data_IF_413060015758
#
_entry.id   IF_413060015758
#
_cell.length_a   1.000
_cell.length_b   1.000
_cell.length_c   1.000
_cell.angle_alpha   90.00
_cell.angle_beta   90.00
_cell.angle_gamma   90.00
#
_symmetry.space_group_name_H-M   'P 1'
#
loop_
_entity.id
_entity.type
_entity.pdbx_description
1 polymer ?
#
# COMPACT_ATOMS: atom_id res chain seq x y z
N UNK A 1 -18.14 -10.07 -29.22
CA UNK A 1 -17.77 -10.59 -27.89
C UNK A 1 -18.43 -12.16 -27.56
N UNK A 2 -17.93 -12.99 -27.54
CA UNK A 2 -18.40 -14.02 -26.55
C UNK A 2 -19.66 -14.15 -25.51
N UNK A 3 -20.50 -14.80 -25.64
CA UNK A 3 -21.80 -14.38 -24.40
C UNK A 3 -21.17 -14.79 -23.15
N UNK A 4 -20.22 -15.67 -22.97
CA UNK A 4 -20.23 -16.87 -21.71
C UNK A 4 -18.29 -15.94 -21.43
N UNK A 5 -18.02 -14.94 -22.14
CA UNK A 5 -16.75 -14.38 -21.61
C UNK A 5 -16.32 -13.59 -20.30
N UNK A 6 -17.53 -13.24 -20.00
CA UNK A 6 -17.46 -12.46 -18.67
C UNK A 6 -18.08 -13.95 -17.02
N UNK A 7 -18.12 -14.77 -17.58
CA UNK A 7 -18.47 -15.72 -16.72
C UNK A 7 -16.71 -17.05 -16.64
N UNK A 8 -15.97 -16.49 -18.00
CA UNK A 8 -14.58 -17.18 -17.40
C UNK A 8 -13.76 -16.23 -17.24
N UNK A 9 -13.97 -14.87 -16.95
CA UNK A 9 -13.18 -13.50 -16.76
C UNK A 9 -13.25 -14.17 -15.11
N UNK A 10 -14.31 -13.70 -14.49
CA UNK A 10 -14.82 -14.13 -13.19
C UNK A 10 -14.03 -15.46 -12.69
N UNK A 11 -15.36 -16.58 -13.12
CA UNK A 11 -14.52 -17.83 -12.51
C UNK A 11 -13.02 -18.23 -12.86
N UNK A 12 -12.04 -17.19 -13.08
CA UNK A 12 -10.26 -17.67 -13.52
C UNK A 12 -10.16 -17.22 -12.06
N UNK A 13 -10.63 -16.55 -11.76
CA UNK A 13 -10.76 -16.06 -10.13
C UNK A 13 -10.48 -17.29 -9.48
N UNK A 14 -11.04 -17.68 -9.48
CA UNK A 14 -11.40 -18.92 -8.68
C UNK A 14 -9.74 -20.30 -8.90
N UNK A 15 -9.14 -19.61 -9.46
CA UNK A 15 -7.38 -21.32 -9.60
C UNK A 15 -6.56 -19.91 -9.28
N UNK A 16 -6.51 -18.97 -8.46
CA UNK A 16 -5.54 -18.35 -7.07
C UNK A 16 -6.20 -18.51 -5.85
N UNK A 17 -7.64 -18.78 -5.55
CA UNK A 17 -8.41 -19.02 -4.77
C UNK A 17 -8.16 -20.51 -4.26
N UNK A 18 -8.06 -21.85 -5.23
CA UNK A 18 -7.52 -22.39 -4.85
C UNK A 18 -6.16 -23.27 -4.92
N UNK A 19 -5.42 -22.00 -6.03
CA UNK A 19 -4.07 -22.41 -5.16
C UNK A 19 -3.65 -21.93 -4.03
N UNK A 20 -4.19 -20.89 -3.50
CA UNK A 20 -4.09 -20.57 -2.20
C UNK A 20 -4.89 -21.83 -0.95
N UNK A 21 -5.82 -21.88 -1.37
CA UNK A 21 -6.39 -22.94 -0.24
C UNK A 21 -5.48 -24.68 -0.14
N UNK A 22 -4.65 -24.96 -1.37
CA UNK A 22 -3.86 -26.04 -1.71
C UNK A 22 -2.54 -25.65 -0.36
N UNK A 23 -1.90 -24.66 -0.88
CA UNK A 23 -0.79 -23.75 -0.30
C UNK A 23 -0.77 -23.47 1.09
N UNK A 24 -2.13 -23.50 1.63
CA UNK A 24 -2.21 -23.34 3.45
C UNK A 24 -2.38 -24.80 4.05
N UNK A 25 -2.50 -25.76 3.46
CA UNK A 25 -2.35 -27.01 3.69
C UNK A 25 -0.92 -27.56 3.84
N UNK A 26 0.06 -26.90 3.06
CA UNK A 26 1.62 -27.01 2.88
C UNK A 26 2.09 -26.10 3.72
N UNK A 27 1.99 -25.06 4.29
CA UNK A 27 2.40 -24.15 5.13
C UNK A 27 2.47 -23.90 6.09
N UNK A 28 3.46 -24.14 7.38
CA UNK A 28 3.85 -24.45 8.54
C UNK A 28 3.38 -22.90 9.25
N UNK A 29 2.42 -23.25 10.21
CA UNK A 29 2.12 -22.02 11.00
C UNK A 29 3.25 -20.89 11.62
N UNK A 30 2.93 -19.79 11.85
CA UNK A 30 4.18 -18.90 12.37
C UNK A 30 4.69 -19.59 13.08
N UNK A 31 6.12 -19.61 13.81
CA UNK A 31 6.20 -19.59 14.90
C UNK A 31 6.31 -18.94 16.46
N UNK A 32 5.74 -17.51 16.22
CA UNK A 32 4.84 -16.33 16.99
C UNK A 32 3.74 -16.93 17.11
N UNK A 33 3.18 -17.81 16.66
CA UNK A 33 1.34 -17.64 16.89
C UNK A 33 1.24 -19.05 17.47
N UNK A 34 2.43 -20.09 17.29
CA UNK A 34 2.14 -21.41 18.17
C UNK A 34 2.95 -21.45 19.46
N UNK A 35 3.69 -20.84 19.49
CA UNK A 35 3.99 -20.14 21.02
C UNK A 35 2.63 -19.42 21.85
N UNK A 36 2.37 -18.52 21.09
CA UNK A 36 0.88 -17.45 21.54
C UNK A 36 -0.12 -18.76 22.32
N UNK A 37 -0.03 -20.23 21.23
CA UNK A 37 -1.78 -20.90 21.49
C UNK A 37 -0.73 -22.09 22.12
N UNK A 38 0.63 -21.74 22.92
CA UNK A 38 1.35 -22.55 24.15
C UNK A 38 1.61 -24.30 23.65
N UNK A 39 2.45 -24.08 22.41
CA UNK A 39 2.83 -25.10 21.40
C UNK A 39 4.17 -24.99 20.88
N UNK A 40 5.19 -24.88 22.23
CA UNK A 40 6.08 -24.44 22.24
C UNK A 40 6.90 -25.40 21.53
N UNK A 41 7.07 -26.32 21.50
CA UNK A 41 7.80 -27.86 20.71
C UNK A 41 7.62 -27.35 19.23
N UNK A 42 6.30 -27.55 18.75
CA UNK A 42 5.93 -26.93 17.52
C UNK A 42 6.49 -25.74 17.29
N UNK A 43 6.44 -24.73 17.76
CA UNK A 43 6.85 -22.99 17.51
C UNK A 43 8.14 -23.41 17.02
N UNK A 44 9.60 -24.08 18.06
CA UNK A 44 10.62 -24.17 17.98
C UNK A 44 11.08 -24.79 17.10
N UNK A 45 10.38 -25.90 16.38
CA UNK A 45 10.60 -26.76 15.15
C UNK A 45 10.27 -25.98 14.00
N UNK A 46 9.16 -25.24 14.23
CA UNK A 46 8.96 -24.36 12.74
C UNK A 46 10.11 -23.32 12.62
N UNK A 47 10.72 -22.34 13.74
CA UNK A 47 11.17 -21.55 13.48
C UNK A 47 12.80 -22.03 13.07
N UNK A 48 13.16 -23.31 13.91
CA UNK A 48 14.32 -24.26 12.93
C UNK A 48 13.96 -24.43 11.60
N UNK A 49 12.73 -24.77 11.20
CA UNK A 49 12.69 -25.08 9.72
C UNK A 49 12.72 -23.70 8.80
N UNK A 50 12.17 -22.51 9.42
CA UNK A 50 12.13 -20.89 8.35
C UNK A 50 13.50 -20.54 8.62
N UNK A 51 14.21 -21.16 9.69
CA UNK A 51 16.07 -20.32 10.05
C UNK A 51 16.68 -21.05 9.09
N UNK A 52 16.78 -22.57 8.81
CA UNK A 52 17.06 -23.59 8.23
C UNK A 52 19.02 -23.99 9.37
N UNK A 53 18.69 -23.30 10.42
CA UNK A 53 19.55 -23.86 11.64
C UNK A 53 19.23 -24.01 12.79
N UNK A 54 19.90 -25.01 13.34
CA UNK A 54 19.03 -26.11 14.90
C UNK A 54 19.74 -24.81 15.76
N UNK A 55 20.56 -23.85 15.87
CA UNK A 55 20.64 -22.86 16.80
C UNK A 55 19.90 -21.90 16.71
N UNK A 56 18.36 -21.86 17.65
CA UNK A 56 17.59 -20.71 17.07
C UNK A 56 17.10 -20.75 18.98
N UNK A 57 18.11 -20.96 19.67
CA UNK A 57 17.66 -20.62 20.94
C UNK A 57 17.55 -19.59 21.23
N UNK A 58 18.51 -18.76 21.60
CA UNK A 58 18.29 -17.11 21.17
C UNK A 58 16.90 -16.69 21.11
N UNK A 59 16.74 -16.52 19.88
CA UNK A 59 15.85 -16.10 18.95
C UNK A 59 14.43 -16.46 19.51
N UNK A 60 14.35 -17.93 20.15
CA UNK A 60 13.14 -18.45 20.33
C UNK A 60 13.05 -17.87 21.79
N UNK A 61 13.77 -17.94 23.24
CA UNK A 61 13.95 -17.04 24.49
C UNK A 61 12.87 -15.57 23.87
N UNK A 62 13.63 -15.08 22.90
CA UNK A 62 12.83 -13.72 22.70
C UNK A 62 11.85 -13.68 22.20
N UNK A 63 11.29 -14.52 21.63
CA UNK A 63 10.02 -14.40 20.91
C UNK A 63 8.83 -15.22 21.88
N UNK A 64 9.20 -15.92 23.02
CA UNK A 64 8.62 -16.36 24.25
C UNK A 64 8.41 -15.10 25.15
N UNK A 65 9.75 -14.52 25.56
CA UNK A 65 9.46 -13.56 26.20
C UNK A 65 8.11 -12.16 26.02
N UNK A 66 8.28 -12.04 24.01
CA UNK A 66 7.50 -11.72 23.54
C UNK A 66 6.13 -11.82 23.60
N UNK A 67 5.70 -12.72 23.36
CA UNK A 67 4.54 -13.62 23.58
C UNK A 67 4.11 -13.92 24.68
N UNK A 68 4.36 -14.04 25.94
CA UNK A 68 4.07 -13.77 27.62
C UNK A 68 3.91 -12.24 27.82
N UNK A 69 4.26 -11.27 27.37
CA UNK A 69 4.17 -9.88 27.43
C UNK A 69 2.75 -10.21 26.29
N UNK A 70 2.35 -10.41 25.37
CA UNK A 70 1.16 -9.78 24.61
C UNK A 70 0.25 -10.87 25.48
N UNK A 71 0.41 -12.29 26.06
CA UNK A 71 -0.50 -12.80 26.71
C UNK A 71 -1.39 -12.34 27.96
N UNK A 72 -0.62 -11.48 28.45
CA UNK A 72 -0.64 -10.58 29.80
C UNK A 72 -1.70 -9.66 29.34
N UNK A 73 -1.65 -9.49 27.81
CA UNK A 73 -3.07 -8.05 27.16
C UNK A 73 -4.13 -8.77 26.61
N UNK A 74 -5.25 -9.13 28.13
CA UNK A 74 -6.44 -9.45 27.81
C UNK A 74 -7.52 -8.67 26.87
N UNK A 75 -7.15 -7.22 26.50
CA UNK A 75 -7.70 -7.03 25.69
C UNK A 75 -7.06 -5.81 24.74
N UNK A 76 -6.55 -6.71 23.28
CA UNK A 76 -6.13 -5.90 22.27
C UNK A 76 -6.64 -4.14 21.63
N UNK A 77 -8.00 -4.56 21.15
CA UNK A 77 -8.70 -3.30 21.09
C UNK A 77 -8.67 -1.85 21.89
N UNK A 78 -8.96 -2.17 23.43
CA UNK A 78 -9.03 -1.70 24.24
C UNK A 78 -7.38 -1.08 24.66
N UNK A 79 -6.67 -1.55 24.51
CA UNK A 79 -5.31 -1.50 24.54
C UNK A 79 -4.62 -0.72 23.43
N UNK A 80 -5.32 -0.46 22.26
CA UNK A 80 -5.37 0.01 20.76
C UNK A 80 -5.53 1.52 21.42
N UNK A 81 -6.38 1.86 22.09
CA UNK A 81 -6.58 3.32 22.51
C UNK A 81 -6.01 4.10 23.83
N UNK A 82 -4.45 3.08 23.98
CA UNK A 82 -3.47 3.74 24.65
C UNK A 82 -2.61 4.57 24.82
N UNK A 83 -2.52 5.43 24.90
CA UNK A 83 -1.41 6.06 24.05
C UNK A 83 -0.29 5.70 23.25
N UNK A 84 0.46 4.80 23.90
CA UNK A 84 1.65 4.29 23.55
C UNK A 84 1.38 3.06 22.03
N UNK A 85 -0.30 3.02 21.53
CA UNK A 85 -0.63 2.83 20.41
C UNK A 85 -0.85 3.59 19.49
N UNK A 86 -1.66 4.87 19.53
CA UNK A 86 -2.04 6.16 18.75
C UNK A 86 -0.85 5.93 18.19
N UNK A 87 -0.04 6.22 18.00
CA UNK A 87 1.47 6.53 16.67
C UNK A 87 1.45 5.45 16.01
N UNK A 88 1.42 4.13 15.89
CA UNK A 88 1.57 3.03 14.91
C UNK A 88 0.02 3.19 14.45
N UNK A 89 -0.97 3.55 15.43
CA UNK A 89 -2.53 3.10 14.55
C UNK A 89 -2.72 4.56 13.48
N UNK A 90 -2.47 5.58 14.10
CA UNK A 90 -2.97 6.90 13.11
C UNK A 90 -1.80 6.88 11.94
N UNK A 91 -0.51 6.27 11.79
CA UNK A 91 0.48 6.42 10.83
C UNK A 91 -0.54 4.93 9.63
N UNK A 92 -0.44 3.93 10.12
CA UNK A 92 -1.51 2.86 9.41
C UNK A 92 -2.99 2.85 8.54
N UNK A 93 -3.62 4.01 9.75
CA UNK A 93 -4.91 4.60 9.21
C UNK A 93 -4.60 5.49 8.26
N UNK A 94 -4.12 6.75 8.40
CA UNK A 94 -3.81 7.55 7.22
C UNK A 94 -2.71 7.01 6.21
N UNK A 95 -1.82 6.14 6.27
CA UNK A 95 -1.19 5.65 5.19
C UNK A 95 -2.57 5.02 4.31
N UNK A 96 -3.16 4.10 4.96
CA UNK A 96 -4.41 3.67 3.62
C UNK A 96 -5.44 4.69 3.62
N UNK A 97 -5.65 5.74 3.60
CA UNK A 97 -6.37 6.65 3.03
C UNK A 97 -5.77 7.43 1.98
N UNK A 98 -4.20 8.06 2.61
CA UNK A 98 -3.34 8.55 1.33
C UNK A 98 -3.44 7.63 0.09
N UNK A 99 -3.05 6.61 0.50
CA UNK A 99 -2.87 5.52 -0.90
C UNK A 99 -4.12 5.26 -1.37
N UNK A 100 -5.52 5.64 -1.27
CA UNK A 100 -6.25 5.65 -2.02
C UNK A 100 -6.74 7.21 -2.57
N UNK A 101 -6.52 8.18 -1.73
CA UNK A 101 -6.44 9.71 -2.44
C UNK A 101 -5.36 10.26 -3.10
N UNK A 102 -4.63 8.95 -3.35
CA UNK A 102 -3.49 8.98 -4.59
C UNK A 102 -4.12 9.19 -5.86
N UNK A 103 -5.13 8.96 -6.25
CA UNK A 103 -5.89 8.57 -7.22
C UNK A 103 -5.81 7.43 -7.94
N UNK A 104 -5.07 6.51 -7.49
CA UNK A 104 -4.56 5.50 -8.10
C UNK A 104 -5.97 4.58 -9.06
N UNK A 105 -6.69 4.33 -8.38
CA UNK A 105 -7.74 4.01 -8.77
C UNK A 105 -8.55 4.46 -9.59
N UNK A 106 -8.70 5.86 -9.79
CA UNK A 106 -9.61 6.91 -10.51
C UNK A 106 -8.71 6.63 -11.89
N UNK A 107 -6.95 6.45 -11.80
CA UNK A 107 -6.20 6.62 -13.00
C UNK A 107 -6.36 5.25 -13.75
N UNK A 108 -6.33 4.32 -13.09
CA UNK A 108 -6.66 3.02 -13.46
C UNK A 108 -7.99 2.96 -14.49
N UNK A 109 -8.74 3.64 -14.05
CA UNK A 109 -10.37 3.08 -14.28
C UNK A 109 -10.13 4.04 -15.85
N UNK A 110 -9.13 5.63 -15.56
CA UNK A 110 -9.58 6.61 -16.51
C UNK A 110 -8.82 5.87 -17.52
N UNK A 111 -7.79 5.38 -17.07
CA UNK A 111 -6.47 4.95 -18.65
C UNK A 111 -7.56 4.34 -19.96
N UNK A 112 -7.64 3.74 -20.15
CA UNK A 112 -8.52 2.95 -20.73
C UNK A 112 -9.66 3.83 -21.59
N UNK A 113 -10.45 4.66 -20.85
CA UNK A 113 -11.55 5.75 -21.18
C UNK A 113 -10.80 6.78 -22.04
N UNK A 114 -9.79 7.47 -21.94
CA UNK A 114 -8.74 8.16 -22.60
C UNK A 114 -8.44 7.51 -23.34
N UNK A 115 -7.86 5.74 -23.67
CA UNK A 115 -7.28 5.57 -24.64
C UNK A 115 -8.29 5.43 -25.58
N UNK A 116 -9.19 5.10 -25.69
CA UNK A 116 -10.59 4.90 -26.44
C UNK A 116 -10.97 6.11 -26.90
N UNK A 117 -11.32 7.03 -26.30
CA UNK A 117 -11.50 8.35 -26.96
C UNK A 117 -10.39 9.14 -28.05
N UNK A 118 -9.11 8.81 -27.51
CA UNK A 118 -8.17 9.34 -28.60
C UNK A 118 -7.50 8.57 -29.96
N UNK A 119 -8.92 7.59 -29.70
CA UNK A 119 -8.61 7.07 -31.21
C UNK A 119 -8.07 5.34 -31.68
N UNK A 120 -7.31 5.34 -30.59
CA UNK A 120 -6.96 3.75 -30.39
C UNK A 120 -7.65 2.81 -30.75
N UNK A 121 -8.03 1.96 -31.75
CA UNK A 121 -8.80 0.51 -31.77
C UNK A 121 -8.86 0.34 -30.57
N UNK A 122 -9.55 -0.46 -30.26
CA UNK A 122 -10.19 -1.43 -29.01
C UNK A 122 -8.90 -2.02 -28.65
N UNK A 123 -8.47 -2.54 -29.62
CA UNK A 123 -6.87 -3.38 -29.68
C UNK A 123 -5.60 -2.71 -28.94
N UNK A 124 -5.24 -1.42 -29.05
CA UNK A 124 -4.57 -0.44 -28.56
C UNK A 124 -4.98 -0.03 -27.49
N UNK A 125 -6.42 -0.39 -26.84
CA UNK A 125 -6.61 0.51 -25.38
C UNK A 125 -6.02 -0.72 -24.63
N UNK A 126 -6.83 -2.13 -25.18
CA UNK A 126 -6.41 -3.45 -24.59
C UNK A 126 -4.64 -3.08 -24.16
N UNK A 127 -3.95 -2.96 -25.51
CA UNK A 127 -2.33 -3.16 -25.42
C UNK A 127 -2.05 -2.16 -23.92
N UNK A 128 -2.21 -0.81 -24.57
CA UNK A 128 -1.69 -0.32 -23.56
C UNK A 128 -1.60 -0.47 -21.75
N UNK A 129 -3.15 -0.88 -21.25
CA UNK A 129 -3.19 -1.32 -20.31
C UNK A 129 -2.50 -2.70 -19.91
N UNK A 130 -2.28 -3.62 -20.70
CA UNK A 130 -1.40 -4.30 -20.48
C UNK A 130 0.36 -4.42 -19.62
N UNK A 131 0.53 -2.77 -21.19
CA UNK A 131 1.98 -2.45 -20.89
C UNK A 131 1.89 -1.61 -19.68
N UNK A 132 1.12 -0.98 -18.77
CA UNK A 132 0.76 -0.17 -17.79
C UNK A 132 0.60 -1.09 -16.60
N UNK A 133 0.30 -2.20 -17.33
CA UNK A 133 0.08 -3.62 -15.96
C UNK A 133 1.64 -4.03 -15.95
N UNK A 134 2.15 -4.19 -16.77
CA UNK A 134 3.70 -4.75 -17.03
C UNK A 134 4.69 -3.84 -16.42
N UNK A 135 4.52 -2.33 -16.66
CA UNK A 135 5.41 -1.84 -15.81
C UNK A 135 4.93 -1.60 -14.57
N UNK A 136 3.70 -1.45 -13.98
CA UNK A 136 3.48 -1.78 -12.61
C UNK A 136 4.30 -3.46 -11.79
N UNK A 137 4.52 -4.41 -12.00
CA UNK A 137 4.51 -5.34 -12.32
C UNK A 137 6.19 -5.32 -12.13
N UNK A 138 6.98 -4.42 -12.85
CA UNK A 138 8.28 -4.39 -12.91
C UNK A 138 8.63 -3.27 -11.91
N UNK A 139 8.11 -2.32 -12.27
CA UNK A 139 8.38 -1.24 -10.73
C UNK A 139 8.57 -2.26 -9.61
N UNK A 140 7.34 -2.70 -9.24
CA UNK A 140 7.14 -3.72 -8.11
C UNK A 140 8.31 -4.21 -7.60
N UNK A 141 9.26 -5.47 -8.60
CA UNK A 141 10.35 -5.85 -8.21
C UNK A 141 11.34 -4.92 -8.08
N UNK A 142 11.32 -3.24 -8.51
CA UNK A 142 12.70 -2.08 -8.02
C UNK A 142 12.12 -1.93 -6.80
N UNK A 143 10.82 -1.78 -6.23
CA UNK A 143 10.70 -1.60 -5.20
C UNK A 143 11.10 -2.58 -4.07
N UNK A 144 11.29 -3.99 -4.02
CA UNK A 144 11.43 -4.87 -3.08
C UNK A 144 13.10 -4.96 -3.18
N UNK A 145 13.91 -4.25 -3.96
CA UNK A 145 15.24 -4.20 -4.25
C UNK A 145 16.06 -2.66 -3.84
N UNK A 146 14.58 -1.50 -4.03
CA UNK A 146 15.25 -0.04 -3.15
C UNK A 146 14.35 -0.06 -1.93
N UNK A 147 13.66 -0.55 -1.39
CA UNK A 147 13.11 -0.63 -0.15
C UNK A 147 14.27 -1.04 1.23
N UNK A 148 14.98 -1.77 1.24
CA UNK A 148 15.79 -2.34 1.75
C UNK A 148 17.35 -1.31 2.02
N UNK A 149 17.66 -0.77 1.07
CA UNK A 149 18.81 0.29 0.07
C UNK A 149 18.20 1.61 0.58
N UNK A 150 17.28 2.12 0.28
CA UNK A 150 17.35 3.42 0.53
C UNK A 150 16.66 3.91 1.70
N UNK A 151 15.69 3.23 2.12
CA UNK A 151 14.98 3.31 3.24
C UNK A 151 13.56 3.38 3.08
N UNK A 152 12.40 3.45 3.83
CA UNK A 152 11.01 3.59 3.25
C UNK A 152 10.50 5.13 3.34
N UNK A 153 10.90 6.07 3.83
CA UNK A 153 10.63 7.49 4.01
C UNK A 153 11.04 8.00 2.78
N UNK A 154 12.02 7.60 2.45
CA UNK A 154 12.60 8.61 1.06
C UNK A 154 12.20 8.24 -0.35
N UNK A 155 11.78 7.26 -0.51
CA UNK A 155 11.30 6.23 -1.47
C UNK A 155 9.55 6.83 -1.21
N UNK A 156 9.16 7.46 -0.43
CA UNK A 156 7.48 7.81 -0.28
C UNK A 156 8.20 9.08 -0.69
N UNK A 157 8.73 9.61 -0.13
CA UNK A 157 8.79 11.59 -0.60
C UNK A 157 9.57 11.36 -1.99
N UNK A 158 10.16 10.33 -2.41
CA UNK A 158 10.53 10.64 -4.08
C UNK A 158 9.44 10.29 -5.15
N UNK A 159 8.55 9.52 -4.35
CA UNK A 159 7.15 9.42 -5.44
C UNK A 159 6.25 10.41 -4.86
N UNK A 160 5.90 10.64 -3.56
CA UNK A 160 5.49 12.40 -3.95
C UNK A 160 6.10 13.19 -4.97
N UNK A 161 7.04 13.20 -5.38
CA UNK A 161 7.32 14.29 -6.05
C UNK A 161 7.23 14.15 -7.70
N UNK A 162 7.48 12.43 -8.10
CA UNK A 162 7.44 12.02 -9.22
C UNK A 162 5.67 11.71 -9.83
N UNK A 163 5.03 11.11 -8.69
CA UNK A 163 3.63 11.48 -8.75
C UNK A 163 2.81 13.28 -9.18
N UNK A 164 3.22 14.04 -8.38
CA UNK A 164 2.83 15.39 -8.35
C UNK A 164 2.95 15.73 -9.61
N UNK A 165 4.19 15.79 -9.76
CA UNK A 165 4.67 16.16 -11.57
C UNK A 165 4.36 15.73 -12.59
N UNK A 166 3.85 14.31 -12.64
CA UNK A 166 3.05 13.50 -13.65
C UNK A 166 1.36 14.01 -13.36
N UNK A 167 1.01 13.89 -12.31
CA UNK A 167 -0.59 14.97 -12.22
C UNK A 167 -0.64 16.22 -12.80
N UNK A 168 -0.06 16.63 -12.19
CA UNK A 168 0.15 18.54 -12.76
C UNK A 168 0.26 18.27 -14.42
N UNK A 169 1.38 17.35 -15.02
CA UNK A 169 0.91 17.95 -16.37
C UNK A 169 0.22 17.23 -16.70
N UNK A 170 -0.04 15.80 -16.41
CA UNK A 170 -1.73 15.64 -17.35
C UNK A 170 -2.81 16.68 -16.96
N UNK A 171 -3.20 17.08 -15.58
CA UNK A 171 -3.97 18.00 -15.77
C UNK A 171 -3.60 19.54 -16.16
N UNK A 172 -2.56 19.74 -16.52
CA UNK A 172 -2.20 20.71 -17.53
C UNK A 172 -2.84 20.77 -18.83
N UNK A 173 -2.18 19.28 -19.37
CA UNK A 173 -2.38 19.27 -20.61
C UNK A 173 -3.68 18.95 -21.26
N UNK A 174 -4.53 17.89 -20.37
CA UNK A 174 -5.92 18.12 -20.44
C UNK A 174 -6.68 19.46 -20.39
N UNK A 175 -6.16 20.46 -19.72
CA UNK A 175 -7.20 21.27 -19.42
C UNK A 175 -7.03 22.16 -20.55
N UNK A 176 -6.24 22.23 -21.48
CA UNK A 176 -5.72 22.96 -22.54
C UNK A 176 -6.07 22.38 -23.84
N UNK A 177 -5.79 21.47 -24.06
CA UNK A 177 -6.67 20.29 -25.06
C UNK A 177 -7.82 19.93 -25.24
N UNK A 178 -8.43 19.94 -24.48
CA UNK A 178 -9.96 19.29 -24.15
C UNK A 178 -10.90 21.00 -24.39
N UNK A 179 -10.60 22.31 -24.42
CA UNK A 179 -10.73 23.50 -24.59
C UNK A 179 -10.80 23.99 -26.21
N UNK A 180 -10.04 23.38 -27.07
CA UNK A 180 -9.87 24.19 -28.29
C UNK A 180 -10.38 23.22 -29.35
N UNK A 181 -10.71 21.81 -29.35
CA UNK A 181 -10.03 21.09 -30.83
C UNK A 181 -11.34 19.66 -30.72
N UNK A 182 -11.40 19.47 -28.89
CA UNK A 182 -13.05 17.84 -29.25
C UNK A 182 -11.91 16.87 -30.05
N UNK A 183 -10.65 17.06 -30.21
CA UNK A 183 -9.52 15.77 -30.40
C UNK A 183 -8.43 16.03 -30.04
N UNK A 184 -7.63 15.08 -29.41
CA UNK A 184 -6.01 14.94 -28.86
C UNK A 184 -5.22 14.91 -30.22
N UNK A 185 -4.20 15.69 -30.19
CA UNK A 185 -3.54 15.06 -31.58
C UNK A 185 -2.38 13.99 -30.72
N UNK A 186 -2.43 12.70 -31.82
CA UNK A 186 -2.01 11.84 -31.76
C UNK A 186 -0.29 11.86 -31.04
N UNK A 187 0.06 12.91 -30.86
CA UNK A 187 1.80 13.16 -30.01
C UNK A 187 1.51 13.48 -28.66
N UNK A 188 0.78 14.67 -28.26
CA UNK A 188 -0.22 14.70 -26.84
C UNK A 188 -0.41 13.30 -26.22
N UNK A 189 -1.77 12.42 -27.07
CA UNK A 189 -1.82 11.15 -26.70
C UNK A 189 -0.59 10.47 -25.79
N UNK A 190 0.20 9.96 -26.66
CA UNK A 190 1.28 9.49 -26.33
C UNK A 190 2.15 9.90 -25.57
N UNK A 191 2.48 11.38 -24.91
CA UNK A 191 2.74 11.42 -23.98
C UNK A 191 2.19 12.10 -22.69
N UNK A 192 0.79 11.82 -22.42
CA UNK A 192 -0.13 11.74 -21.72
C UNK A 192 -0.22 10.19 -21.25
N UNK A 193 0.11 8.97 -22.27
CA UNK A 193 0.00 7.63 -22.01
C UNK A 193 1.46 7.85 -20.84
N UNK A 194 2.35 7.81 -20.90
CA UNK A 194 4.23 7.88 -20.91
C UNK A 194 3.68 8.86 -19.79
N UNK A 195 2.75 9.54 -18.78
CA UNK A 195 2.74 10.47 -18.00
C UNK A 195 1.87 9.43 -17.08
N UNK A 196 0.89 8.91 -17.44
CA UNK A 196 -0.02 7.65 -16.69
C UNK A 196 1.02 6.86 -16.22
N UNK A 197 1.92 6.22 -17.05
CA UNK A 197 2.67 4.83 -16.48
C UNK A 197 3.90 5.37 -15.77
N UNK A 198 4.42 6.84 -15.97
CA UNK A 198 5.35 7.28 -14.90
C UNK A 198 4.67 7.12 -13.46
N UNK A 199 3.26 7.71 -13.44
CA UNK A 199 2.69 7.77 -12.45
C UNK A 199 2.29 6.89 -11.56
N UNK A 200 2.13 5.62 -12.40
CA UNK A 200 1.62 4.23 -12.23
C UNK A 200 3.15 3.79 -11.51
N UNK A 201 3.95 3.43 -11.64
CA UNK A 201 5.16 3.54 -11.49
C UNK A 201 5.24 3.90 -10.68
N UNK A 202 5.37 4.96 -10.44
CA UNK A 202 5.66 5.66 -9.18
C UNK A 202 4.94 5.72 -8.13
N UNK A 203 3.89 4.74 -7.94
CA UNK A 203 2.65 4.35 -7.11
C UNK A 203 3.12 2.95 -6.18
N UNK A 204 4.14 2.27 -7.71
CA UNK A 204 3.93 0.96 -7.96
C UNK A 204 5.31 0.70 -6.72
N UNK A 205 6.33 1.24 -6.76
CA UNK A 205 7.33 1.20 -5.87
C UNK A 205 7.56 1.64 -4.78
N UNK A 206 6.54 2.76 -4.53
CA UNK A 206 6.61 3.00 -2.83
C UNK A 206 4.89 2.56 -2.31
N UNK A 207 3.97 4.00 -2.23
CA UNK A 207 2.97 3.76 -1.96
C UNK A 207 1.74 2.07 -1.76
N UNK A 208 2.31 1.86 -3.08
CA UNK A 208 1.54 0.02 -2.78
C UNK A 208 2.23 -0.52 -2.05
N UNK A 209 3.64 -0.99 -2.11
CA UNK A 209 3.66 -1.64 -0.91
C UNK A 209 4.39 -1.05 0.48
N UNK A 210 4.72 -0.09 0.20
CA UNK A 210 5.15 0.45 1.47
C UNK A 210 3.88 1.01 2.55
N UNK A 211 2.19 1.22 1.61
CA UNK A 211 1.48 0.99 2.49
C UNK A 211 0.75 -0.14 3.57
N UNK A 212 1.41 -1.41 2.81
CA UNK A 212 0.81 -2.46 3.92
C UNK A 212 2.17 -3.00 4.83
N UNK A 213 3.96 -2.53 4.08
CA UNK A 213 4.67 -2.38 4.77
C UNK A 213 5.11 -1.68 6.11
N UNK A 214 4.91 -0.81 6.37
CA UNK A 214 5.25 0.23 7.21
C UNK A 214 3.77 -0.62 8.29
N UNK A 215 2.97 -0.67 8.32
CA UNK A 215 1.61 -0.74 9.53
C UNK A 215 2.52 -2.70 9.84
N UNK A 216 2.99 -3.01 8.96
CA UNK A 216 3.47 -4.55 9.53
C UNK A 216 4.82 -4.51 10.79
N UNK A 217 5.66 -3.20 9.96
CA UNK A 217 6.82 -2.90 10.88
C UNK A 217 6.65 -1.94 12.52
N UNK A 218 5.82 -1.63 11.92
CA UNK A 218 5.45 -0.80 13.31
C UNK A 218 4.49 -1.23 14.42
N UNK A 219 3.41 -1.57 14.07
CA UNK A 219 2.37 -2.47 15.40
C UNK A 219 3.67 -3.32 16.15
N UNK A 220 3.22 -2.70 17.54
CA UNK A 220 3.79 -3.97 18.23
C UNK A 220 2.86 -5.49 18.21
N UNK A 221 3.29 -6.38 18.29
CA UNK A 221 2.66 -8.13 18.41
C UNK A 221 1.50 -8.14 18.73
N UNK A 222 1.11 -7.48 20.04
CA UNK A 222 0.25 -7.71 20.75
C UNK A 222 -1.06 -6.70 20.17
N UNK A 223 -0.94 -5.83 19.25
CA UNK A 223 -2.05 -4.98 18.66
C UNK A 223 -2.32 -4.78 17.29
N UNK A 224 -0.89 -5.71 16.65
CA UNK A 224 -0.91 -5.86 15.24
C UNK A 224 -1.82 -6.30 14.32
N UNK A 225 -2.84 -7.51 15.07
CA UNK A 225 -3.63 -8.03 14.21
C UNK A 225 -5.08 -6.87 14.51
N UNK A 226 -5.04 -6.53 15.30
CA UNK A 226 -5.99 -5.30 15.81
C UNK A 226 -5.56 -4.08 14.50
N UNK A 227 -4.49 -3.39 15.07
CA UNK A 227 -4.36 -2.39 14.08
C UNK A 227 -4.27 -2.84 12.53
N UNK A 228 -4.10 -4.01 12.12
CA UNK A 228 -4.00 -3.91 10.57
C UNK A 228 -5.14 -4.71 10.39
N UNK A 229 -6.59 -4.91 10.99
CA UNK A 229 -8.02 -5.12 10.89
C UNK A 229 -8.37 -3.75 10.22
N UNK A 230 -7.85 -2.53 11.53
CA UNK A 230 -8.29 -1.16 11.33
C UNK A 230 -7.67 -0.70 9.73
N UNK A 231 -6.77 -0.69 9.62
CA UNK A 231 -6.08 -0.35 8.17
C UNK A 231 -6.78 -0.78 7.17
N UNK A 232 -7.19 -2.16 7.30
CA UNK A 232 -7.62 -2.83 5.94
C UNK A 232 -9.05 -2.12 5.99
N UNK A 233 -9.69 -2.14 6.82
CA UNK A 233 -11.43 -1.37 6.60
C UNK A 233 -11.49 -0.25 6.76
N UNK A 234 -10.35 0.86 7.02
CA UNK A 234 -9.91 2.19 6.33
C UNK A 234 -9.86 2.11 4.85
N UNK A 235 -8.71 1.36 4.22
CA UNK A 235 -8.44 1.31 3.20
C UNK A 235 -9.91 0.77 2.11
N UNK A 236 -10.63 -0.82 2.62
CA UNK A 236 -11.44 -0.66 2.09
C UNK A 236 -12.94 0.21 2.16
N UNK A 237 -13.10 1.17 2.76
CA UNK A 237 -13.68 2.04 3.24
C UNK A 237 -13.75 3.19 2.48
N UNK A 238 -12.54 3.63 2.34
CA UNK A 238 -11.77 4.58 1.69
C UNK A 238 -11.74 4.42 -0.39
N UNK A 239 -11.39 3.33 -0.41
CA UNK A 239 -12.00 2.53 -1.94
C UNK A 239 -13.18 2.60 -2.20
N UNK A 240 -14.13 2.22 -2.03
CA UNK A 240 -15.80 2.22 -1.76
C UNK A 240 -15.89 3.65 -2.08
N UNK A 241 -15.51 4.60 -0.73
CA UNK A 241 -16.02 6.16 -1.06
C UNK A 241 -15.13 6.62 -2.40
N UNK A 242 -14.13 6.32 -2.66
CA UNK A 242 -13.70 7.09 -3.93
C UNK A 242 -14.47 6.77 -4.98
N UNK A 243 -14.84 5.19 -5.31
CA UNK A 243 -14.83 4.24 -6.31
C UNK A 243 -16.92 4.83 -6.40
N UNK A 244 -17.31 5.29 -5.73
CA UNK A 244 -18.47 5.60 -5.84
C UNK A 244 -18.61 7.47 -6.18
N UNK A 245 -17.87 8.27 -5.61
CA UNK A 245 -17.69 9.43 -5.73
C UNK A 245 -16.99 9.70 -7.42
N UNK A 246 -16.42 9.19 -7.84
CA UNK A 246 -15.13 9.23 -8.78
C UNK A 246 -16.33 9.48 -10.11
N UNK A 247 -17.28 8.66 -10.16
CA UNK A 247 -18.13 9.21 -11.72
C UNK A 247 -18.70 10.13 -11.87
N UNK A 248 -19.10 10.81 -10.28
CA UNK A 248 -19.64 12.21 -10.04
C UNK A 248 -18.57 12.96 -10.69
N UNK A 249 -16.91 12.89 -9.92
CA UNK A 249 -16.08 14.03 -9.76
C UNK A 249 -15.81 14.29 -11.06
N UNK A 250 -15.43 12.73 -12.07
CA UNK A 250 -15.10 12.80 -13.85
C UNK A 250 -16.43 13.88 -14.18
N UNK A 251 -17.71 13.49 -14.43
CA UNK A 251 -18.20 14.01 -14.98
C UNK A 251 -18.58 15.59 -14.35
N UNK A 252 -18.15 16.18 -13.47
CA UNK A 252 -18.05 17.95 -12.99
C UNK A 252 -17.08 18.27 -12.91
N UNK A 253 -15.85 17.65 -12.50
CA UNK A 253 -14.74 18.27 -12.42
C UNK A 253 -13.35 18.09 -14.05
N UNK A 254 -14.07 16.97 -14.30
CA UNK A 254 -13.09 16.61 -15.94
C UNK A 254 -11.88 16.47 -15.60
N UNK A 255 -10.96 17.55 -15.89
CA UNK A 255 -9.38 17.62 -16.16
C UNK A 255 -8.78 18.29 -14.49
N UNK A 256 -10.09 18.81 -13.92
CA UNK A 256 -9.78 19.48 -12.50
C UNK A 256 -9.87 18.09 -11.24
N UNK A 257 -9.79 17.21 -11.97
CA UNK A 257 -9.74 16.49 -10.57
C UNK A 257 -8.06 15.92 -10.72
N UNK A 258 -7.29 16.01 -11.42
CA UNK A 258 -5.63 15.25 -11.55
C UNK A 258 -5.27 17.13 -10.23
N UNK A 259 -5.87 18.30 -10.32
CA UNK A 259 -5.11 18.93 -9.86
C UNK A 259 -5.68 18.94 -8.35
N UNK A 260 -7.09 18.34 -7.78
CA UNK A 260 -7.42 17.43 -6.71
C UNK A 260 -6.70 17.05 -6.08
N UNK A 261 -6.17 15.42 -6.93
CA UNK A 261 -5.41 14.45 -6.44
C UNK A 261 -3.84 15.24 -6.30
N UNK A 262 -3.41 15.96 -6.87
CA UNK A 262 -2.04 16.91 -7.15
C UNK A 262 -1.63 17.30 -5.96
N UNK A 263 -3.27 17.76 -5.16
CA UNK A 263 -2.93 18.89 -3.57
C UNK A 263 -3.29 17.65 -2.54
N UNK A 264 -3.83 16.54 -2.67
CA UNK A 264 -3.67 15.52 -1.69
C UNK A 264 -2.09 14.85 -2.08
N UNK A 265 -1.62 14.95 -2.96
CA UNK A 265 0.16 14.43 -3.04
C UNK A 265 1.22 15.38 -2.44
N UNK A 266 0.58 16.68 -2.17
CA UNK A 266 1.50 17.76 -1.35
C UNK A 266 0.98 17.55 0.11
N UNK A 267 0.05 17.21 0.86
CA UNK A 267 -0.48 17.07 2.31
C UNK A 267 0.00 15.56 2.53
N UNK A 268 0.03 14.37 1.94
CA UNK A 268 0.66 13.35 2.41
C UNK A 268 2.33 13.43 2.08
N UNK A 269 2.83 14.43 1.08
CA UNK A 269 4.19 14.83 1.77
C UNK A 269 4.67 15.27 2.67
N UNK A 270 3.90 16.11 3.22
CA UNK A 270 4.08 16.52 4.50
C UNK A 270 3.30 15.87 5.30
N UNK A 271 2.61 15.10 5.34
CA UNK A 271 2.65 13.63 6.21
C UNK A 271 3.81 13.35 6.60
N UNK A 272 4.39 12.62 5.42
CA UNK A 272 5.46 11.45 5.58
C UNK A 272 6.98 12.53 6.02
N UNK A 273 7.05 13.61 5.73
CA UNK A 273 7.75 14.93 6.33
C UNK A 273 7.93 14.38 7.65
N UNK A 274 6.54 15.10 8.40
CA UNK A 274 6.29 15.45 9.78
C UNK A 274 6.04 14.17 10.77
N UNK A 275 5.74 13.11 10.70
CA UNK A 275 5.12 12.24 11.21
C UNK A 275 5.47 11.05 10.92
N UNK A 276 5.68 10.60 9.68
CA UNK A 276 6.62 8.83 9.82
C UNK A 276 8.11 8.53 9.69
N UNK A 277 8.25 8.28 11.11
CA UNK A 277 9.70 7.84 11.05
C UNK A 277 10.48 6.73 10.13
N UNK A 278 11.51 6.95 9.94
CA UNK A 278 12.48 5.74 9.41
C UNK A 278 12.34 4.62 10.13
N UNK A 279 11.74 3.32 8.90
CA UNK A 279 11.53 1.75 9.87
C UNK A 279 12.89 1.34 9.69
N UNK A 280 13.69 1.50 8.72
CA UNK A 280 14.40 0.67 7.89
C UNK A 280 15.50 -0.08 9.33
N UNK A 281 15.84 -1.62 9.05
CA UNK A 281 16.92 -1.84 9.62
C UNK A 281 16.68 -2.13 11.17
N UNK A 282 15.56 -1.43 11.93
CA UNK A 282 15.28 -1.74 13.44
C UNK A 282 14.59 -3.08 13.64
N UNK A 283 14.60 -3.87 14.06
CA UNK A 283 14.02 -4.83 14.74
C UNK A 283 12.68 -4.58 15.44
N UNK A 284 11.62 -5.46 14.95
CA UNK A 284 10.25 -4.75 15.25
C UNK A 284 9.91 -4.83 17.08
N UNK A 285 10.28 -4.99 17.63
CA UNK A 285 10.75 -4.60 19.17
C UNK A 285 11.16 -3.70 20.01
N UNK A 286 12.49 -3.06 18.82
CA UNK A 286 13.06 -1.97 19.04
C UNK A 286 12.45 -0.62 18.41
N UNK A 287 10.80 -0.77 17.62
CA UNK A 287 10.21 0.00 17.52
C UNK A 287 9.57 1.15 18.17
N UNK A 288 9.43 0.75 19.48
CA UNK A 288 9.34 1.69 20.60
C UNK A 288 10.62 2.62 20.66
N UNK A 289 11.41 2.43 20.92
CA UNK A 289 12.66 3.77 21.15
C UNK A 289 12.32 4.45 19.56
N UNK A 290 12.26 3.78 18.71
CA UNK A 290 12.13 4.67 17.48
C UNK A 290 10.90 5.92 17.86
N UNK A 291 9.80 5.83 18.39
CA UNK A 291 8.91 6.45 18.29
C UNK A 291 9.14 7.00 19.98
N UNK A 292 10.16 6.88 20.60
CA UNK A 292 10.40 7.93 21.58
C UNK A 292 11.65 9.19 21.36
N UNK A 293 11.95 8.43 20.26
CA UNK A 293 13.11 9.87 19.58
C UNK A 293 12.34 10.31 19.07
N UNK A 294 11.41 10.27 18.15
CA UNK A 294 10.56 10.77 17.08
C UNK A 294 9.81 12.39 18.04
N UNK A 295 9.98 13.55 17.42
CA UNK A 295 9.53 15.11 17.93
C UNK A 295 8.47 14.87 17.79
N UNK A 296 7.54 14.89 17.37
CA UNK A 296 6.07 14.32 17.51
C UNK A 296 5.46 13.82 18.47
N UNK A 297 6.05 12.59 18.65
CA UNK A 297 5.47 11.24 19.02
C UNK A 297 5.63 10.74 20.62
N UNK A 298 7.10 11.11 20.70
CA UNK A 298 7.66 11.41 22.27
C UNK A 298 6.52 11.49 22.92
N UNK A 299 5.70 12.67 22.94
CA UNK A 299 5.05 12.71 24.29
C UNK A 299 3.74 11.65 24.00
N UNK A 300 3.68 11.27 23.27
CA UNK A 300 2.33 9.83 23.45
C UNK A 300 3.29 8.72 24.54
N UNK A 301 4.42 8.83 24.37
CA UNK A 301 5.51 7.80 25.32
C UNK A 301 6.37 7.96 26.72
N UNK A 302 5.83 9.56 26.76
CA UNK A 302 6.28 10.60 28.35
C UNK A 302 5.75 9.97 29.09
N UNK A 303 4.62 9.11 29.36
CA UNK A 303 3.31 9.22 30.86
C UNK A 303 3.67 7.33 30.54
N UNK A 304 4.28 6.48 30.19
CA UNK A 304 4.91 5.29 30.85
C UNK A 304 6.08 4.81 31.32
#
# INVERSE_FOLDING_TARGET
MHPNGWRVSLGLAAVPALMLLVGCFVITDTPASLIERGKDEQGKAALKKVRGVDDVEVEFKEIVAACEQAKAVKHPFRNLMKSASVPPLVIAVFLQIFQQFTGINAIMFYAPVLFQTMGFKSDGALLSAVITGLVNVGSTFVSIYAVDKVGRRKLLLQACCQMLISQLAIGIILSFSLKETGTLDRTLATIVVILVCTYVMSFAWSWGPLGWLIPSETFPMETRTAGFAFAVSTNMLFTSIIAQAFLTMLCKMQANIFFFFSGWIVVMGLFVVFLVPETKGVPIDGMVDVWKSHPVWKRCFKNE
#
